data_IF_291597187579
#
_entry.id   IF_291597187579
#
_cell.length_a   1.000
_cell.length_b   1.000
_cell.length_c   1.000
_cell.angle_alpha   90.00
_cell.angle_beta   90.00
_cell.angle_gamma   90.00
#
_symmetry.space_group_name_H-M   'P 1'
#
loop_
_entity.id
_entity.type
_entity.pdbx_description
1 polymer ?
#
# COMPACT_ATOMS: atom_id res chain seq x y z
N UNK A 1 28.18 9.04 1.95
CA UNK A 1 26.93 7.77 2.14
C UNK A 1 25.56 8.10 3.05
N UNK A 2 24.76 7.77 2.30
CA UNK A 2 23.78 7.95 3.45
C UNK A 2 23.07 6.93 3.78
N UNK A 3 23.30 7.57 5.52
CA UNK A 3 23.57 6.22 6.53
C UNK A 3 21.65 5.54 6.53
N UNK A 4 21.44 4.09 5.98
CA UNK A 4 20.53 3.79 5.64
C UNK A 4 19.88 3.70 7.91
N UNK A 5 18.84 4.66 8.36
CA UNK A 5 18.80 4.02 9.23
C UNK A 5 16.71 4.50 9.34
N UNK A 6 15.86 3.89 8.12
CA UNK A 6 14.99 4.46 8.06
C UNK A 6 14.50 2.68 7.43
N UNK A 7 13.66 2.45 7.61
CA UNK A 7 12.87 1.18 6.80
C UNK A 7 13.03 1.22 5.32
N UNK A 8 12.09 2.45 4.64
CA UNK A 8 12.09 2.76 3.32
C UNK A 8 13.71 3.75 2.80
N UNK A 9 14.45 3.90 3.48
CA UNK A 9 15.89 4.11 3.37
C UNK A 9 16.56 2.44 2.30
N UNK A 10 15.91 1.38 2.31
CA UNK A 10 16.80 0.30 1.53
C UNK A 10 16.85 0.03 0.62
N UNK A 11 15.58 0.61 -0.30
CA UNK A 11 15.08 0.52 -1.65
C UNK A 11 16.19 1.62 -2.42
N UNK A 12 16.64 2.67 -1.67
CA UNK A 12 17.29 3.39 -2.06
C UNK A 12 18.60 3.65 -2.21
N UNK A 13 19.07 2.99 -0.86
CA UNK A 13 20.60 2.26 -0.76
C UNK A 13 20.68 1.54 -1.58
N UNK A 14 19.93 0.52 -1.74
CA UNK A 14 19.75 -0.54 -3.05
C UNK A 14 19.78 -0.33 -3.86
N UNK A 15 19.54 0.81 -4.77
CA UNK A 15 19.29 1.73 -6.37
C UNK A 15 20.49 1.89 -6.33
N UNK A 16 21.42 2.58 -5.07
CA UNK A 16 22.68 3.26 -5.49
C UNK A 16 23.95 1.80 -5.65
N UNK A 17 23.66 1.32 -4.86
CA UNK A 17 24.57 0.40 -4.51
C UNK A 17 24.89 -0.90 -5.08
N UNK A 18 23.65 -1.61 -5.58
CA UNK A 18 23.78 -2.65 -5.93
C UNK A 18 21.85 -2.66 -7.21
N UNK A 19 21.79 -1.93 -8.15
CA UNK A 19 20.27 -1.95 -8.75
C UNK A 19 20.07 -3.51 -9.01
N UNK A 20 18.68 -3.89 -9.36
CA UNK A 20 18.18 -4.50 -9.56
C UNK A 20 16.89 -5.12 -10.45
N UNK A 21 17.41 -5.56 -11.54
CA UNK A 21 16.64 -5.90 -12.20
C UNK A 21 15.15 -6.57 -11.89
N UNK A 22 15.21 -7.50 -10.89
CA UNK A 22 14.30 -8.21 -10.58
C UNK A 22 14.21 -7.65 -8.66
N UNK A 23 14.25 -6.80 -8.32
CA UNK A 23 14.34 -6.77 -6.67
C UNK A 23 12.66 -7.17 -6.17
N UNK A 24 11.87 -7.14 -6.68
CA UNK A 24 10.65 -7.77 -6.14
C UNK A 24 10.12 -8.29 -7.34
N UNK A 25 9.46 -9.51 -7.06
CA UNK A 25 8.61 -10.47 -8.13
C UNK A 25 7.47 -10.96 -7.68
N UNK A 26 6.81 -11.01 -8.30
CA UNK A 26 5.21 -11.64 -7.88
C UNK A 26 4.90 -12.52 -8.98
N UNK A 27 4.11 -13.74 -8.86
CA UNK A 27 3.41 -14.50 -9.40
C UNK A 27 2.28 -14.41 -10.29
N UNK A 28 1.55 -13.74 -10.75
CA UNK A 28 0.14 -13.56 -11.97
C UNK A 28 -0.21 -14.53 -12.63
N UNK A 29 -1.45 -15.28 -12.75
CA UNK A 29 -1.53 -16.41 -13.65
C UNK A 29 -0.56 -17.36 -14.22
N UNK A 30 0.36 -17.81 -13.01
CA UNK A 30 1.15 -18.65 -13.25
C UNK A 30 2.80 -18.39 -13.73
N UNK A 31 2.47 -16.93 -14.22
CA UNK A 31 3.84 -16.17 -14.83
C UNK A 31 4.51 -15.52 -13.66
N UNK A 32 5.78 -15.46 -13.73
CA UNK A 32 6.36 -14.28 -12.89
C UNK A 32 6.50 -12.99 -13.27
N UNK A 33 6.08 -11.99 -12.91
CA UNK A 33 6.05 -10.78 -13.43
C UNK A 33 7.42 -10.30 -12.11
N UNK A 34 8.27 -9.43 -12.92
CA UNK A 34 9.64 -8.81 -12.13
C UNK A 34 9.31 -7.23 -12.04
N UNK A 35 9.55 -6.98 -10.65
CA UNK A 35 9.79 -5.34 -10.58
C UNK A 35 11.52 -5.10 -10.19
N UNK A 36 11.85 -4.05 -10.81
CA UNK A 36 13.39 -3.32 -10.81
C UNK A 36 13.29 -2.53 -9.63
N UNK A 37 14.51 -2.31 -9.03
CA UNK A 37 14.60 -1.29 -7.85
C UNK A 37 14.04 -0.14 -8.19
N UNK A 38 14.17 0.32 -9.08
CA UNK A 38 14.25 2.08 -9.73
C UNK A 38 12.38 1.90 -9.83
N UNK A 39 11.74 0.93 -10.24
CA UNK A 39 10.15 0.78 -10.69
C UNK A 39 9.56 0.23 -9.20
N UNK A 40 10.19 -0.04 -8.33
CA UNK A 40 9.81 -0.14 -6.98
C UNK A 40 9.56 1.31 -6.29
N UNK A 41 10.77 1.85 -6.39
CA UNK A 41 10.93 3.05 -5.83
C UNK A 41 9.93 4.45 -6.25
N UNK A 42 9.53 4.44 -7.87
CA UNK A 42 9.07 5.13 -8.33
C UNK A 42 7.51 5.25 -8.36
N UNK A 43 7.31 3.61 -8.08
CA UNK A 43 5.53 3.53 -7.55
C UNK A 43 5.35 3.80 -6.10
N UNK A 44 6.33 3.73 -5.30
CA UNK A 44 5.96 3.87 -4.01
C UNK A 44 6.03 5.23 -3.88
N UNK A 45 7.10 5.96 -4.21
CA UNK A 45 6.54 7.63 -4.69
C UNK A 45 5.26 8.11 -4.99
N UNK A 46 4.78 7.32 -6.20
CA UNK A 46 3.59 7.62 -6.63
C UNK A 46 2.63 7.84 -5.69
N UNK A 47 2.65 6.56 -4.67
CA UNK A 47 1.58 5.99 -3.62
C UNK A 47 1.95 7.16 -2.74
N UNK A 48 3.12 7.60 -2.73
CA UNK A 48 3.26 8.34 -1.08
C UNK A 48 2.58 9.67 -1.59
N UNK A 49 3.00 10.48 -2.75
CA UNK A 49 2.06 11.25 -3.37
C UNK A 49 0.56 11.61 -3.63
N UNK A 50 0.36 10.31 -3.42
CA UNK A 50 -1.37 10.00 -3.84
C UNK A 50 -1.87 10.14 -2.40
N UNK A 51 -1.20 9.32 -1.83
CA UNK A 51 -1.60 9.72 0.05
C UNK A 51 -1.99 10.51 0.32
N UNK A 52 -0.67 12.31 0.05
CA UNK A 52 -0.84 12.80 0.50
C UNK A 52 -2.15 13.97 0.31
N UNK A 53 -2.25 13.73 -1.15
CA UNK A 53 -3.34 14.27 -1.96
C UNK A 53 -4.63 13.99 -1.49
N UNK A 54 -4.89 12.94 -1.18
CA UNK A 54 -6.16 12.23 -0.08
C UNK A 54 -6.32 12.96 1.21
N UNK A 55 -5.07 13.47 1.70
CA UNK A 55 -5.01 14.37 2.88
C UNK A 55 -4.71 13.16 4.03
N UNK A 56 -3.44 12.23 3.74
CA UNK A 56 -3.09 11.54 4.92
C UNK A 56 -2.09 12.50 5.56
N UNK A 57 -2.20 12.30 6.93
CA UNK A 57 -1.08 12.99 7.49
C UNK A 57 -0.33 12.19 8.15
N UNK A 58 1.15 12.71 8.46
CA UNK A 58 2.25 11.60 9.56
C UNK A 58 1.04 11.16 10.81
N UNK A 59 1.31 9.92 11.50
CA UNK A 59 0.71 9.69 11.86
C UNK A 59 -0.64 8.89 12.09
N UNK A 60 -1.30 9.07 10.76
CA UNK A 60 -2.34 8.67 10.16
C UNK A 60 -2.17 7.07 9.98
N UNK A 61 -2.94 6.34 10.04
CA UNK A 61 -2.98 4.72 9.51
C UNK A 61 -3.81 4.17 7.89
N UNK A 62 -2.97 3.44 7.08
CA UNK A 62 -3.82 2.84 5.88
C UNK A 62 -3.42 1.57 6.41
N UNK A 63 -4.71 0.49 6.20
CA UNK A 63 -4.49 -0.83 6.26
C UNK A 63 -4.34 -1.54 5.14
N UNK A 64 -3.69 -2.48 4.90
CA UNK A 64 -3.36 -3.39 4.24
C UNK A 64 -3.74 -5.08 4.25
N UNK A 65 -3.99 -5.71 3.58
CA UNK A 65 -4.69 -7.08 4.18
C UNK A 65 -4.58 -7.97 2.59
N UNK A 66 -3.35 -8.70 2.52
CA UNK A 66 -2.87 -9.55 1.51
C UNK A 66 -3.46 -11.26 1.62
N UNK A 67 -3.65 -11.81 0.83
CA UNK A 67 -3.77 -13.33 1.44
C UNK A 67 -2.57 -13.69 0.34
N UNK A 68 -1.23 -13.21 0.08
CA UNK A 68 -0.52 -13.85 -0.27
C UNK A 68 0.58 -12.56 -0.50
N UNK A 69 2.19 -12.93 -0.32
CA UNK A 69 3.49 -12.01 -0.41
C UNK A 69 3.08 -11.49 -2.18
N UNK A 70 3.01 -9.97 -2.41
CA UNK A 70 3.10 -9.30 -3.55
C UNK A 70 3.65 -8.10 -3.81
N UNK A 71 4.09 -7.66 -4.61
CA UNK A 71 4.75 -6.46 -4.62
C UNK A 71 4.31 -5.48 -4.52
N UNK A 72 2.84 -4.96 -4.98
CA UNK A 72 1.86 -4.14 -4.51
C UNK A 72 2.41 -4.29 -2.81
N UNK A 73 1.82 -4.76 -2.13
CA UNK A 73 2.15 -4.72 -0.45
C UNK A 73 3.98 -4.02 -0.28
N UNK A 74 4.40 -4.28 -0.87
CA UNK A 74 5.84 -3.94 -0.41
C UNK A 74 6.13 -2.59 -1.03
N UNK A 75 5.51 -1.91 -2.22
CA UNK A 75 5.38 -0.65 -2.83
C UNK A 75 4.09 0.51 -2.12
N UNK A 76 3.47 -0.36 -1.55
CA UNK A 76 2.46 0.04 -0.63
C UNK A 76 3.05 0.66 1.36
N UNK A 77 3.96 -0.51 1.46
CA UNK A 77 4.39 -0.66 2.80
C UNK A 77 5.34 1.10 2.41
N UNK A 78 6.55 0.70 1.67
CA UNK A 78 7.19 2.02 1.27
C UNK A 78 6.69 3.50 1.47
N UNK A 79 5.68 3.40 0.48
CA UNK A 79 5.20 4.42 0.06
C UNK A 79 4.30 5.10 1.65
N UNK A 80 3.88 4.02 1.87
CA UNK A 80 2.99 4.98 3.68
C UNK A 80 4.42 5.54 4.29
N UNK A 81 5.07 4.65 4.74
CA UNK A 81 6.39 5.02 5.76
C UNK A 81 6.86 6.24 5.10
N UNK A 82 7.12 6.30 4.32
CA UNK A 82 7.74 7.54 3.49
C UNK A 82 6.97 8.79 3.83
N UNK A 83 5.92 9.33 3.84
CA UNK A 83 5.22 10.34 4.78
C UNK A 83 4.63 10.12 5.86
N UNK A 84 5.09 9.29 6.62
CA UNK A 84 5.41 9.57 8.35
C UNK A 84 4.02 9.02 8.34
N UNK A 85 3.54 8.24 8.00
CA UNK A 85 1.88 7.69 8.41
C UNK A 85 2.13 6.17 8.71
N UNK A 86 1.38 5.68 8.94
CA UNK A 86 1.84 4.01 9.65
C UNK A 86 0.65 2.90 8.95
N UNK A 87 1.34 1.99 8.55
CA UNK A 87 0.25 0.87 7.73
C UNK A 87 0.34 -0.02 8.42
N UNK A 88 -0.62 -0.50 8.79
CA UNK A 88 -1.53 -1.43 9.19
C UNK A 88 -1.36 -2.66 8.65
N UNK A 89 -0.61 -3.98 8.82
CA UNK A 89 -0.87 -5.12 8.16
C UNK A 89 -1.79 -5.93 9.35
N UNK A 90 -2.91 -6.49 8.26
CA UNK A 90 -4.01 -6.96 8.98
C UNK A 90 -3.30 -8.67 8.26
N UNK A 91 -3.84 -9.49 8.81
CA UNK A 91 -4.01 -11.22 8.46
C UNK A 91 -5.34 -11.28 7.85
N UNK A 92 -5.40 -12.11 6.76
CA UNK A 92 -6.94 -12.08 5.72
C UNK A 92 -7.28 -12.84 6.32
N UNK A 93 -7.35 -14.24 7.02
CA UNK A 93 -7.99 -15.10 7.58
C UNK A 93 -8.97 -14.72 8.56
N UNK A 94 -8.93 -13.55 9.15
CA UNK A 94 -9.47 -13.36 10.44
C UNK A 94 -10.77 -12.92 10.25
N UNK A 95 -12.26 -12.86 10.92
CA UNK A 95 -13.23 -12.90 11.02
C UNK A 95 -13.99 -11.59 10.57
N UNK A 96 -14.97 -11.33 9.69
CA UNK A 96 -15.49 -9.96 9.98
C UNK A 96 -15.15 -8.99 10.63
N UNK A 97 -16.40 -9.47 11.54
CA UNK A 97 -16.05 -9.13 12.93
C UNK A 97 -14.48 -8.67 13.81
N UNK A 98 -13.63 -9.37 13.05
CA UNK A 98 -11.92 -8.94 13.82
C UNK A 98 -11.78 -7.90 12.94
N UNK A 99 -12.38 -8.00 11.58
CA UNK A 99 -11.78 -6.21 10.64
C UNK A 99 -12.58 -5.42 10.99
N UNK A 100 -13.99 -5.25 11.86
CA UNK A 100 -14.16 -4.27 12.13
C UNK A 100 -13.26 -3.75 13.45
N UNK A 101 -12.97 -4.52 14.02
CA UNK A 101 -12.15 -4.06 15.16
C UNK A 101 -10.54 -3.44 15.27
N UNK A 102 -10.23 -4.48 14.40
CA UNK A 102 -9.08 -3.55 14.02
C UNK A 102 -9.13 -2.38 13.21
N UNK A 103 -9.95 -2.03 12.19
CA UNK A 103 -9.67 -1.06 11.28
C UNK A 103 -10.79 0.13 12.03
N UNK A 104 -11.33 0.02 13.02
CA UNK A 104 -11.38 1.15 14.57
C UNK A 104 -10.37 1.28 15.05
N UNK A 105 -9.89 0.40 15.54
CA UNK A 105 -9.02 -0.03 17.29
C UNK A 105 -8.11 1.16 16.11
N UNK A 106 -7.63 0.84 15.00
CA UNK A 106 -6.52 1.64 14.56
C UNK A 106 -6.56 2.91 13.64
N UNK A 107 -8.52 3.45 13.51
CA UNK A 107 -8.40 4.66 13.17
C UNK A 107 -7.98 4.73 11.68
N UNK A 108 -8.25 3.43 10.80
CA UNK A 108 -7.67 3.43 9.56
C UNK A 108 -8.42 4.11 8.03
N UNK A 109 -7.84 5.11 7.61
CA UNK A 109 -8.70 5.79 6.57
C UNK A 109 -9.07 5.56 5.31
N UNK A 110 -7.75 4.36 5.07
CA UNK A 110 -7.55 3.91 4.23
C UNK A 110 -7.48 2.53 4.14
N UNK A 111 -8.05 1.57 3.39
CA UNK A 111 -7.38 -0.36 3.25
C UNK A 111 -7.60 -0.53 1.62
N UNK A 112 -6.51 -1.39 1.65
CA UNK A 112 -6.02 -1.79 0.58
C UNK A 112 -5.86 -3.50 0.49
N UNK A 113 -6.83 -4.19 -0.20
CA UNK A 113 -7.56 -5.63 0.14
C UNK A 113 -6.37 -5.84 -1.29
N UNK A 114 -6.12 -7.31 -1.40
CA UNK A 114 -5.50 -7.93 -2.31
C UNK A 114 -6.41 -8.39 -3.40
N UNK A 115 -7.53 -9.24 -2.49
CA UNK A 115 -8.51 -10.36 -3.63
C UNK A 115 -10.06 -9.87 -3.39
N UNK A 116 -10.88 -10.48 -4.17
CA UNK A 116 -12.45 -10.35 -3.98
C UNK A 116 -13.01 -11.04 -2.23
N UNK A 117 -12.25 -11.93 -2.08
CA UNK A 117 -12.70 -12.71 -1.00
C UNK A 117 -12.01 -11.64 0.66
N UNK A 118 -11.00 -11.03 0.01
CA UNK A 118 -10.56 -10.16 1.22
C UNK A 118 -11.61 -8.75 1.55
N UNK A 119 -12.11 -8.25 0.39
CA UNK A 119 -12.92 -7.36 -0.03
C UNK A 119 -14.42 -8.01 0.63
N UNK A 120 -15.09 -8.66 0.23
CA UNK A 120 -16.22 -8.64 0.86
C UNK A 120 -16.43 -9.18 1.99
N UNK A 121 -15.14 -9.28 3.34
CA UNK A 121 -15.44 -9.64 4.54
C UNK A 121 -15.09 -8.50 4.89
N UNK A 122 -14.53 -7.37 4.26
CA UNK A 122 -14.48 -5.67 4.57
C UNK A 122 -15.46 -4.77 4.51
N UNK A 123 -16.38 -5.27 3.22
CA UNK A 123 -17.69 -4.64 3.08
C UNK A 123 -18.63 -4.54 3.89
N UNK A 124 -18.67 -6.36 4.93
CA UNK A 124 -19.87 -6.50 5.49
C UNK A 124 -19.37 -6.01 6.62
N UNK A 125 -18.64 -4.81 6.92
CA UNK A 125 -18.60 -4.03 8.33
C UNK A 125 -18.05 -2.60 7.62
N UNK A 126 -17.91 -2.54 6.49
CA UNK A 126 -17.70 -1.13 5.79
C UNK A 126 -18.10 -0.34 6.74
N UNK A 127 -19.53 -0.13 6.81
CA UNK A 127 -20.51 0.94 7.08
C UNK A 127 -20.20 1.24 8.67
N UNK A 128 -19.64 0.28 9.24
CA UNK A 128 -19.46 0.32 10.68
C UNK A 128 -17.95 0.99 11.15
N UNK A 129 -16.94 1.28 10.31
CA UNK A 129 -15.71 1.79 9.98
C UNK A 129 -15.59 2.87 10.28
N UNK A 130 -15.63 3.88 11.48
CA UNK A 130 -15.91 4.97 11.41
C UNK A 130 -14.93 6.05 11.08
N UNK A 131 -13.71 6.06 10.64
CA UNK A 131 -12.78 6.61 10.11
C UNK A 131 -12.06 6.12 8.55
N UNK A 132 -12.95 5.02 8.03
CA UNK A 132 -12.72 4.32 7.11
C UNK A 132 -13.03 5.69 5.68
N UNK A 133 -12.25 6.13 5.21
CA UNK A 133 -13.02 6.60 3.39
C UNK A 133 -13.01 6.30 2.52
N UNK A 134 -12.13 5.23 1.99
CA UNK A 134 -12.00 4.04 0.94
C UNK A 134 -11.46 2.99 0.62
N UNK A 135 -11.86 2.42 -0.01
CA UNK A 135 -11.14 1.00 0.01
C UNK A 135 -10.43 0.82 -1.70
N UNK A 136 -9.44 0.26 -1.61
CA UNK A 136 -9.33 0.01 -3.04
C UNK A 136 -8.37 -1.72 -3.24
N UNK A 137 -8.55 -2.42 -4.46
CA UNK A 137 -8.78 -3.65 -4.61
C UNK A 137 -7.56 -3.84 -5.64
N UNK A 138 -5.98 -4.48 -4.93
CA UNK A 138 -5.11 -5.08 -5.98
C UNK A 138 -5.24 -5.84 -7.15
N UNK A 139 -6.32 -6.69 -7.12
CA UNK A 139 -6.91 -6.77 -8.21
C UNK A 139 -7.58 -6.30 -8.68
N UNK A 140 -7.92 -6.50 -10.02
CA UNK A 140 -9.06 -5.85 -10.71
C UNK A 140 -10.53 -6.41 -10.20
N UNK A 141 -11.93 -5.63 -9.68
CA UNK A 141 -12.60 -6.09 -9.13
C UNK A 141 -13.54 -5.37 -9.71
N UNK A 142 -15.03 -5.31 -10.27
CA UNK A 142 -16.13 -4.73 -10.47
C UNK A 142 -16.66 -3.76 -9.59
N UNK A 143 -16.71 -3.59 -8.33
CA UNK A 143 -16.81 -3.28 -7.69
C UNK A 143 -16.34 -2.75 -6.61
N UNK A 144 -14.83 -2.48 -6.73
CA UNK A 144 -13.63 -1.55 -6.16
C UNK A 144 -12.96 -0.85 -6.98
N UNK A 145 -12.71 0.38 -6.32
CA UNK A 145 -11.54 1.06 -7.09
C UNK A 145 -10.13 0.29 -7.00
N UNK A 146 -9.21 0.68 -8.01
CA UNK A 146 -8.42 -0.43 -8.46
C UNK A 146 -7.56 0.26 -7.51
N UNK A 147 -6.22 -0.15 -7.17
CA UNK A 147 -4.48 0.40 -6.58
C UNK A 147 -4.34 1.37 -7.52
N UNK A 148 -4.01 0.88 -8.83
CA UNK A 148 -3.33 1.77 -9.71
C UNK A 148 -3.67 3.24 -9.70
N UNK A 149 -5.34 3.47 -9.43
CA UNK A 149 -5.85 4.83 -9.72
C UNK A 149 -5.01 5.57 -8.28
N UNK A 150 -4.53 5.30 -7.60
CA UNK A 150 -3.94 5.79 -6.39
C UNK A 150 -2.52 5.99 -7.18
N UNK A 151 -1.45 5.22 -7.65
CA UNK A 151 -0.52 5.35 -8.54
C UNK A 151 -0.62 6.41 -9.53
N UNK A 152 -1.58 6.16 -10.45
CA UNK A 152 -1.92 7.41 -11.19
C UNK A 152 -2.44 8.62 -10.77
N UNK A 153 -3.37 8.85 -9.57
CA UNK A 153 -3.91 10.15 -9.03
C UNK A 153 -1.68 10.92 -8.44
N UNK A 154 -0.82 10.14 -8.07
CA UNK A 154 0.51 10.57 -7.56
C UNK A 154 1.25 10.25 -8.83
N UNK A 155 1.12 10.21 -10.18
CA UNK A 155 1.83 10.73 -11.35
C UNK A 155 2.20 12.13 -11.16
N UNK A 156 1.23 13.03 -10.77
CA UNK A 156 1.73 14.72 -10.31
C UNK A 156 3.02 14.66 -8.97
N UNK A 157 3.35 15.27 -9.51
CA UNK A 157 4.95 15.70 -8.69
C UNK A 157 4.82 16.76 -7.62
N UNK A 158 3.80 17.41 -7.51
CA UNK A 158 3.69 18.59 -7.30
C UNK A 158 3.97 18.28 -5.33
N UNK A 159 3.75 16.74 -5.17
CA UNK A 159 3.97 16.74 -3.46
C UNK A 159 5.44 16.15 -3.51
N UNK A 160 6.12 15.99 -4.48
CA UNK A 160 7.61 15.12 -3.98
C UNK A 160 8.28 15.58 -2.79
N UNK A 161 8.34 16.99 -3.13
CA UNK A 161 9.32 17.21 -1.86
C UNK A 161 8.99 17.14 -0.21
N UNK A 162 7.77 16.44 -0.18
CA UNK A 162 7.28 15.91 1.30
C UNK A 162 7.09 14.71 1.33
N UNK A 163 7.43 14.09 0.41
CA UNK A 163 8.67 12.83 0.48
C UNK A 163 9.98 12.57 0.57
#
# INVERSE_FOLDING_TARGET
>A
MQEVTRLFDFPYYQLEKFPQEASLATKYNGQWVRTSTQSYIDQANAVSRALLRLGVKPNDKVAVISMSNRTEWNIMDVGILQIGAQNVPIYPTISAADYEYVLNHSEAKYCFVSCSAVLEKVLMVASKIKNLKEVYSFDELENCKNWKEVVDLGADESYQEEV
#
